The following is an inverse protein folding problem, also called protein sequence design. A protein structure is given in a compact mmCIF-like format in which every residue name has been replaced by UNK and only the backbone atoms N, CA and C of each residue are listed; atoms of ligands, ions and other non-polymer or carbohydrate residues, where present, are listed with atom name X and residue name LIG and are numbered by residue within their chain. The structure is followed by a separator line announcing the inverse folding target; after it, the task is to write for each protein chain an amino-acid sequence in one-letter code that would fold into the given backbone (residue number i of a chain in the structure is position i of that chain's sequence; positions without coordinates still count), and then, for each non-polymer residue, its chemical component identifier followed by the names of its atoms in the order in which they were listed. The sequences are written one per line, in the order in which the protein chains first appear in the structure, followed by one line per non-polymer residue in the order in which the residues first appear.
data_IF_415063148320
#
_entry.id   IF_415063148320
#
_cell.length_a   1.000
_cell.length_b   1.000
_cell.length_c   1.000
_cell.angle_alpha   90.00
_cell.angle_beta   90.00
_cell.angle_gamma   90.00
#
_symmetry.space_group_name_H-M   'P 1'
#
loop_
_entity.id
_entity.type
_entity.pdbx_description
1 polymer ?
#
# COMPACT_ATOMS: atom_id res chain seq x y z
N UNK A 1 13.34 7.45 5.60
CA UNK A 1 12.76 6.17 5.33
C UNK A 1 12.07 5.57 6.72
N UNK A 2 10.31 5.80 6.80
CA UNK A 2 9.62 5.34 7.81
C UNK A 2 9.33 3.93 7.86
N UNK A 3 9.33 3.89 9.49
CA UNK A 3 8.77 2.34 9.61
C UNK A 3 7.82 1.77 10.06
N UNK A 4 6.88 1.95 9.13
CA UNK A 4 5.63 1.66 8.43
C UNK A 4 5.67 0.70 7.70
N UNK A 5 6.36 -0.43 7.14
CA UNK A 5 6.06 -1.53 6.20
C UNK A 5 5.13 -2.18 6.89
N UNK A 6 4.48 -3.11 6.15
CA UNK A 6 3.12 -4.01 5.88
C UNK A 6 3.20 -4.91 7.30
N UNK A 7 4.94 -6.09 6.54
CA UNK A 7 4.94 -6.99 7.83
C UNK A 7 5.49 -6.37 9.12
N UNK A 8 5.69 -5.29 9.39
CA UNK A 8 6.22 -4.40 11.00
C UNK A 8 4.30 -4.40 11.55
N UNK A 9 3.46 -4.38 10.68
CA UNK A 9 1.98 -3.48 11.44
C UNK A 9 1.69 -5.27 11.82
N UNK A 10 1.65 -5.66 10.67
CA UNK A 10 1.02 -7.35 11.05
C UNK A 10 1.64 -8.23 11.96
N UNK A 11 3.04 -8.30 12.54
CA UNK A 11 3.85 -8.94 13.05
C UNK A 11 3.57 -8.12 14.73
N UNK A 12 3.65 -6.98 14.77
CA UNK A 12 4.25 -6.12 15.95
C UNK A 12 2.49 -6.00 16.45
N UNK A 13 1.24 -5.62 15.68
CA UNK A 13 0.01 -5.08 16.20
C UNK A 13 -1.12 -5.37 15.44
N UNK A 14 -0.87 -6.02 14.32
CA UNK A 14 -2.52 -6.53 14.05
C UNK A 14 -1.83 -8.33 13.83
N UNK A 15 -2.01 -8.93 15.11
CA UNK A 15 -2.03 -10.07 15.51
C UNK A 15 -2.92 -10.74 14.79
N UNK A 16 -4.07 -11.26 15.06
CA UNK A 16 -5.47 -11.71 15.10
C UNK A 16 -5.46 -11.73 13.68
N UNK A 17 -6.08 -12.71 13.36
CA UNK A 17 -6.74 -13.06 11.52
C UNK A 17 -8.26 -13.17 11.46
N UNK A 18 -9.05 -12.57 11.02
CA UNK A 18 -8.77 -11.01 10.61
C UNK A 18 -8.25 -10.26 11.69
N UNK A 19 -7.45 -9.20 11.39
CA UNK A 19 -7.25 -8.23 12.72
C UNK A 19 -8.44 -7.82 13.28
N UNK A 20 -8.30 -7.43 14.62
CA UNK A 20 -9.49 -6.65 15.41
C UNK A 20 -9.62 -5.27 15.35
N UNK A 21 -10.81 -4.93 15.59
CA UNK A 21 -10.74 -2.81 15.50
C UNK A 21 -10.34 -2.71 16.12
N UNK A 22 -9.46 -3.18 17.28
CA UNK A 22 -8.81 -2.55 17.95
C UNK A 22 -7.09 -2.25 17.55
N UNK A 23 -6.68 -3.70 17.29
CA UNK A 23 -5.84 -3.83 16.41
C UNK A 23 -5.51 -2.51 15.56
N UNK A 24 -6.41 -2.55 14.60
CA UNK A 24 -6.63 -1.93 13.41
C UNK A 24 -5.87 0.08 14.01
N UNK A 25 -7.15 0.31 14.76
CA UNK A 25 -7.21 1.62 15.19
C UNK A 25 -5.56 1.71 15.88
N UNK A 26 -4.84 0.56 16.48
CA UNK A 26 -3.55 0.83 17.03
C UNK A 26 -2.51 1.24 15.90
N UNK A 27 -2.68 0.21 14.55
CA UNK A 27 -2.60 0.44 13.60
C UNK A 27 -2.41 1.27 12.74
N UNK A 28 -3.55 2.17 12.62
CA UNK A 28 -3.59 3.56 12.29
C UNK A 28 -2.90 4.53 13.29
N UNK A 29 -3.18 4.38 14.49
CA UNK A 29 -2.28 5.72 14.88
C UNK A 29 -0.56 5.37 15.00
N UNK A 30 -0.36 4.47 14.88
CA UNK A 30 0.34 4.13 14.69
C UNK A 30 1.40 4.47 13.56
N UNK A 31 0.90 4.38 12.01
CA UNK A 31 1.10 4.74 10.82
C UNK A 31 1.01 6.38 10.91
N UNK A 32 -0.02 6.95 11.37
CA UNK A 32 -0.33 8.49 11.53
C UNK A 32 0.98 9.13 12.57
N UNK A 33 1.70 8.66 13.36
CA UNK A 33 2.58 9.29 14.08
C UNK A 33 3.73 9.09 13.23
N UNK A 34 4.13 7.77 12.32
CA UNK A 34 5.24 7.76 11.51
C UNK A 34 5.05 8.96 10.35
N UNK A 35 4.02 8.95 10.10
CA UNK A 35 3.30 10.19 8.78
C UNK A 35 3.94 11.88 9.05
N UNK A 36 4.04 11.94 11.21
CA UNK A 36 3.76 13.02 11.39
C UNK A 36 5.68 13.13 10.90
N UNK A 37 6.02 12.25 11.19
CA UNK A 37 7.64 12.47 11.00
C UNK A 37 8.06 12.79 9.69
N UNK A 38 6.97 12.18 8.99
CA UNK A 38 7.49 12.50 7.20
C UNK A 38 7.49 13.73 6.72
N UNK A 39 6.17 14.32 7.68
CA UNK A 39 5.64 15.46 7.21
C UNK A 39 6.50 16.81 7.54
N UNK A 40 7.41 16.36 8.49
CA UNK A 40 8.84 17.05 9.03
C UNK A 40 9.82 17.08 8.29
N UNK A 41 10.18 16.71 7.52
CA UNK A 41 11.08 16.24 6.48
C UNK A 41 10.78 16.79 5.24
N UNK A 42 9.59 15.95 4.90
CA UNK A 42 9.23 16.47 3.28
C UNK A 42 8.02 16.84 3.22
N UNK A 43 8.27 18.08 2.34
CA UNK A 43 7.06 19.30 1.90
C UNK A 43 5.79 18.74 1.35
N UNK A 44 5.02 17.74 1.65
CA UNK A 44 4.06 16.93 1.78
C UNK A 44 3.05 18.31 0.65
N UNK A 45 2.97 19.20 0.63
CA UNK A 45 1.68 20.31 0.57
C UNK A 45 2.16 20.33 -1.11
N UNK A 46 3.48 19.92 -1.40
CA UNK A 46 3.82 20.70 -2.80
C UNK A 46 3.90 19.48 -3.94
N UNK A 47 3.44 18.06 -3.11
CA UNK A 47 3.49 16.65 -4.10
C UNK A 47 2.47 16.91 -5.15
N UNK A 48 3.07 16.81 -6.35
CA UNK A 48 1.84 16.95 -7.51
C UNK A 48 1.49 15.37 -7.49
N UNK A 49 2.06 14.46 -7.54
CA UNK A 49 2.30 12.79 -7.82
C UNK A 49 2.52 11.98 -7.01
N UNK A 50 1.53 10.75 -6.75
CA UNK A 50 2.16 9.69 -6.16
C UNK A 50 2.00 8.54 -6.51
N UNK A 51 3.31 8.05 -6.55
CA UNK A 51 3.56 6.48 -7.24
C UNK A 51 3.85 5.70 -6.32
N UNK A 52 3.09 4.57 -6.23
CA UNK A 52 3.27 3.10 -5.81
C UNK A 52 3.94 2.06 -6.40
N UNK A 53 4.53 1.97 -5.55
CA UNK A 53 5.66 0.58 -5.74
C UNK A 53 5.81 -0.75 -5.15
N UNK A 54 6.31 -1.61 -5.61
CA UNK A 54 6.35 -2.63 -4.47
C UNK A 54 4.94 -3.68 -4.40
N UNK A 55 5.04 -4.68 -3.43
CA UNK A 55 4.05 -5.18 -3.64
C UNK A 55 2.78 -5.00 -3.22
N UNK A 56 2.67 -4.77 -1.82
CA UNK A 56 1.15 -3.55 -1.72
C UNK A 56 0.38 -2.88 -2.69
N UNK A 57 1.57 -1.93 -3.24
CA UNK A 57 0.69 -1.19 -4.03
C UNK A 57 0.09 -2.31 -5.78
N UNK A 58 1.25 -3.01 -6.10
CA UNK A 58 1.00 -3.77 -7.09
C UNK A 58 -0.38 -4.61 -7.06
N UNK A 59 -0.33 -5.27 -5.76
CA UNK A 59 -1.40 -6.27 -5.71
C UNK A 59 -2.76 -5.26 -5.50
N UNK A 60 -2.29 -3.67 -4.93
CA UNK A 60 -4.13 -3.29 -4.87
C UNK A 60 -4.56 -2.54 -6.23
N UNK A 61 -3.56 -2.84 -7.25
CA UNK A 61 -3.61 -2.15 -8.85
C UNK A 61 -4.33 -3.13 -9.47
N UNK A 62 -3.53 -4.91 -9.21
CA UNK A 62 -4.40 -6.08 -10.19
C UNK A 62 -5.77 -6.52 -9.72
N UNK A 63 -6.03 -6.46 -8.02
CA UNK A 63 -7.41 -5.97 -7.44
C UNK A 63 -8.68 -4.72 -7.84
N UNK A 64 -7.79 -4.04 -8.01
CA UNK A 64 -8.24 -2.68 -8.44
C UNK A 64 -9.35 -2.83 -9.75
N UNK A 65 -8.17 -3.51 -10.52
CA UNK A 65 -8.86 -3.73 -11.87
C UNK A 65 -9.22 -5.43 -12.28
N UNK A 66 -9.42 -5.90 -11.33
CA UNK A 66 -10.27 -7.35 -11.30
C UNK A 66 -9.38 -8.25 -12.40
N UNK A 67 -8.13 -8.14 -12.00
CA UNK A 67 -7.53 -9.07 -12.64
C UNK A 67 -7.73 -10.72 -12.49
N UNK A 68 -7.93 -11.50 -13.31
CA UNK A 68 -8.35 -13.07 -12.71
C UNK A 68 -6.47 -13.57 -12.70
N UNK A 69 -5.29 -12.99 -13.12
CA UNK A 69 -4.10 -13.33 -13.25
C UNK A 69 -3.16 -12.11 -12.88
N UNK A 70 -1.88 -12.28 -12.43
CA UNK A 70 -0.88 -10.95 -12.20
C UNK A 70 -0.08 -10.44 -13.10
N UNK A 71 -0.65 -9.41 -13.92
CA UNK A 71 -0.35 -9.09 -15.32
C UNK A 71 1.00 -7.64 -15.00
N UNK A 72 2.06 -7.82 -14.89
CA UNK A 72 2.89 -6.75 -14.54
C UNK A 72 2.54 -5.66 -16.40
N UNK A 73 2.16 -5.88 -17.16
CA UNK A 73 1.93 -4.50 -18.16
C UNK A 73 0.67 -3.98 -17.84
N UNK A 74 -0.41 -4.65 -17.31
CA UNK A 74 -1.58 -4.04 -16.80
C UNK A 74 -1.27 -3.15 -15.48
N UNK A 75 -0.71 -3.92 -14.32
CA UNK A 75 -0.41 -3.22 -13.58
C UNK A 75 0.85 -2.18 -13.35
N UNK A 76 1.61 -2.20 -14.67
CA UNK A 76 2.34 -0.69 -14.59
C UNK A 76 1.94 0.44 -15.46
N UNK A 77 2.16 1.77 -14.35
CA UNK A 77 1.73 2.84 -15.17
C UNK A 77 -0.10 3.04 -14.98
N UNK A 78 -0.63 1.88 -14.41
CA UNK A 78 -2.00 1.75 -13.96
C UNK A 78 -2.48 2.97 -12.98
N UNK A 79 -3.40 3.57 -12.87
CA UNK A 79 -3.93 5.04 -12.18
C UNK A 79 -4.83 4.61 -11.22
N UNK A 80 -4.66 4.53 -10.26
CA UNK A 80 -6.21 4.22 -8.77
C UNK A 80 -6.59 5.59 -8.40
N UNK A 81 -8.19 5.97 -8.22
CA UNK A 81 -8.76 6.90 -7.37
C UNK A 81 -8.53 6.42 -5.94
N UNK A 82 -8.51 7.07 -4.84
CA UNK A 82 -8.38 7.44 -3.38
C UNK A 82 -9.89 6.54 -3.35
N UNK A 83 -10.65 6.93 -3.74
CA UNK A 83 -12.38 6.43 -3.22
C UNK A 83 -12.36 4.59 -3.53
N UNK A 84 -12.07 4.60 -4.82
CA UNK A 84 -11.93 2.98 -4.98
C UNK A 84 -10.89 1.91 -3.87
N UNK A 85 -9.88 3.00 -4.21
CA UNK A 85 -8.71 2.30 -3.12
C UNK A 85 -9.25 2.40 -1.46
N UNK A 86 -9.87 3.37 -1.17
CA UNK A 86 -10.68 3.32 -0.01
C UNK A 86 -11.82 1.86 0.56
N UNK A 87 -12.51 1.31 -0.74
CA UNK A 87 -13.07 0.52 -0.79
C UNK A 87 -12.44 -0.88 -0.70
N UNK A 88 -11.84 -1.40 -1.60
CA UNK A 88 -10.79 -2.20 -1.40
C UNK A 88 -9.81 -2.57 0.07
N UNK A 89 -9.39 -1.51 -0.10
CA UNK A 89 -8.55 -1.53 1.56
C UNK A 89 -9.24 -1.78 2.94
N UNK A 90 -10.36 -1.22 2.71
CA UNK A 90 -11.64 -1.96 3.52
C UNK A 90 -11.35 -3.10 3.82
N UNK A 91 -12.10 -3.57 2.77
CA UNK A 91 -11.94 -5.01 2.25
C UNK A 91 -11.03 -5.74 2.61
N UNK A 92 -9.88 -5.80 2.53
CA UNK A 92 -8.47 -6.42 2.78
C UNK A 92 -8.40 -6.35 4.32
N UNK A 93 -8.52 -5.26 5.46
CA UNK A 93 -8.19 -5.26 6.49
C UNK A 93 -9.19 -5.67 7.26
N UNK A 94 -11.07 -6.70 6.46
CA UNK A 94 -11.86 -7.18 7.58
C UNK A 94 -11.87 -8.49 6.98
N UNK A 95 -11.27 -9.16 5.91
CA UNK A 95 -10.60 -11.07 5.59
C UNK A 95 -9.33 -10.94 6.20
N UNK A 96 -9.87 -12.38 6.46
CA UNK A 96 -8.93 -13.18 6.74
C UNK A 96 -7.55 -13.60 5.82
N UNK A 97 -6.68 -14.07 6.50
CA UNK A 97 -5.28 -14.56 5.43
C UNK A 97 -6.04 -15.59 4.52
N UNK A 98 -6.79 -16.26 4.88
CA UNK A 98 -7.55 -17.70 4.71
C UNK A 98 -8.10 -17.27 3.25
N UNK A 99 -9.03 -16.14 3.38
CA UNK A 99 -9.60 -15.67 2.42
C UNK A 99 -9.43 -14.93 1.34
N UNK A 100 -8.27 -14.37 1.81
CA UNK A 100 -7.39 -13.66 1.02
C UNK A 100 -6.40 -14.25 0.28
N UNK A 101 -5.72 -15.06 0.44
CA UNK A 101 -5.23 -16.34 -0.30
C UNK A 101 -6.18 -17.04 -1.56
N UNK A 102 -7.58 -17.16 -1.45
CA UNK A 102 -8.51 -18.09 -2.35
C UNK A 102 -7.98 -16.33 -3.67
N UNK A 103 -7.68 -15.74 -3.65
CA UNK A 103 -7.81 -14.37 -4.84
C UNK A 103 -6.65 -14.99 -5.68
N UNK A 104 -6.39 -15.38 -6.89
CA UNK A 104 -5.48 -16.36 -7.85
C UNK A 104 -4.27 -14.40 -7.88
N UNK A 105 -4.63 -13.17 -7.72
CA UNK A 105 -3.63 -12.35 -7.98
C UNK A 105 -2.92 -11.86 -6.19
N UNK A 106 -3.39 -12.78 -5.01
CA UNK A 106 -2.87 -12.01 -3.95
C UNK A 106 -1.77 -13.43 -3.81
N UNK A 107 -0.59 -13.13 -4.31
CA UNK A 107 0.35 -14.12 -3.67
C UNK A 107 0.00 -14.54 -2.20
N UNK A 108 0.37 -16.10 -2.26
CA UNK A 108 0.33 -17.00 -0.85
C UNK A 108 1.18 -16.01 0.71
N UNK A 109 2.22 -15.70 -0.05
CA UNK A 109 3.14 -15.07 1.00
C UNK A 109 2.89 -13.70 1.54
N UNK A 110 1.62 -12.98 0.87
CA UNK A 110 1.37 -11.60 1.36
C UNK A 110 0.08 -11.96 1.93
N UNK A 111 -0.67 -12.78 1.66
CA UNK A 111 -2.36 -12.88 2.28
C UNK A 111 -2.54 -12.17 3.77
N UNK A 112 -0.98 -12.93 4.32
CA UNK A 112 -0.49 -12.34 5.92
C UNK A 112 -0.46 -11.37 6.24
N UNK A 113 0.19 -10.84 5.25
CA UNK A 113 0.72 -8.96 5.84
C UNK A 113 0.16 -7.92 5.00
N UNK A 114 -1.08 -8.33 4.02
CA UNK A 114 -1.96 -7.27 3.20
C UNK A 114 -2.33 -5.97 3.85
N UNK A 115 -3.19 -6.47 4.68
CA UNK A 115 -4.05 -5.88 5.62
C UNK A 115 -3.59 -4.68 6.02
N UNK A 116 -1.87 -4.88 7.27
CA UNK A 116 -0.96 -4.22 7.28
C UNK A 116 -1.00 -3.12 6.15
N UNK A 117 -0.10 -3.57 4.80
CA UNK A 117 -0.35 -2.95 4.20
C UNK A 117 -0.99 -1.67 3.60
N UNK A 118 -2.56 -2.39 3.31
CA UNK A 118 -3.65 -1.57 3.56
C UNK A 118 -3.60 -0.23 4.35
N UNK A 119 -3.64 -0.46 5.64
CA UNK A 119 -3.58 0.63 6.61
C UNK A 119 -2.78 1.88 6.53
N UNK A 120 -1.27 0.75 6.24
CA UNK A 120 0.16 1.98 5.36
C UNK A 120 -0.68 3.12 4.40
N UNK A 121 -1.14 2.44 3.32
CA UNK A 121 -1.71 3.11 1.93
C UNK A 121 -3.40 4.19 2.59
N UNK A 122 -3.86 3.48 2.99
CA UNK A 122 -4.89 4.36 3.86
C UNK A 122 -4.40 5.76 4.86
N UNK A 123 -3.17 5.68 5.01
CA UNK A 123 -2.49 6.54 6.25
C UNK A 123 -2.27 7.71 4.77
N UNK A 124 -1.37 7.45 4.11
CA UNK A 124 -0.66 8.23 2.99
C UNK A 124 -1.59 8.45 2.06
N UNK A 125 -2.53 8.15 1.60
CA UNK A 125 -4.08 8.83 1.12
C UNK A 125 -4.38 10.00 1.64
N UNK A 126 -4.75 9.53 2.61
CA UNK A 126 -5.17 10.28 3.96
C UNK A 126 -4.49 11.57 4.20
N UNK A 127 -3.31 11.83 4.35
CA UNK A 127 -2.01 12.95 4.75
C UNK A 127 -1.92 13.68 3.28
N UNK A 128 -2.18 12.55 1.86
CA UNK A 128 -1.82 13.41 0.51
C UNK A 128 -3.23 14.16 -0.14
N UNK A 129 -4.18 13.77 0.06
CA UNK A 129 -5.79 14.13 -0.26
C UNK A 129 -5.99 15.85 0.67
N UNK A 130 -5.59 15.51 2.10
CA UNK A 130 -5.81 17.05 3.01
C UNK A 130 -4.67 17.76 2.81
N UNK A 131 -3.21 17.44 2.38
CA UNK A 131 -2.22 18.68 2.16
C UNK A 131 -2.03 18.94 1.05
N UNK A 132 -1.68 18.20 0.07
CA UNK A 132 -1.51 18.07 -1.32
C UNK A 132 -2.57 18.19 -2.01
N UNK A 133 -3.66 17.90 -2.10
CA UNK A 133 -5.24 17.90 -2.86
C UNK A 133 -4.89 16.93 -4.03
N UNK A 134 -4.08 15.81 -3.46
CA UNK A 134 -3.94 14.60 -4.35
C UNK A 134 -4.77 13.26 -4.00
N UNK A 135 -5.55 13.00 -5.23
CA UNK A 135 -6.69 11.82 -4.79
C UNK A 135 -6.65 10.84 -5.76
N UNK A 136 -4.84 10.65 -6.56
CA UNK A 136 -4.94 9.64 -7.15
C UNK A 136 -3.85 8.76 -7.01
N UNK A 137 -3.24 7.60 -7.06
CA UNK A 137 -1.75 7.41 -7.57
C UNK A 137 -1.97 6.26 -8.82
N UNK A 138 0.02 6.70 -9.16
CA UNK A 138 -0.03 5.59 -10.26
C UNK A 138 1.30 4.43 -9.88
N UNK A 139 0.54 3.47 -10.25
CA UNK A 139 1.79 2.39 -9.54
C UNK A 139 3.10 1.81 -10.95
N UNK A 140 3.53 1.41 -10.19
CA UNK A 140 5.28 1.07 -10.62
C UNK A 140 5.47 -0.07 -10.26
N UNK A 141 5.52 -1.39 -11.26
CA UNK A 141 6.18 -2.32 -11.34
C UNK A 141 7.71 -2.21 -11.14
N UNK A 142 8.50 -1.11 -11.22
CA UNK A 142 9.55 -0.80 -11.21
C UNK A 142 9.95 -0.21 -9.83
N UNK A 143 11.15 -0.86 -9.02
CA UNK A 143 11.45 0.18 -7.63
C UNK A 143 13.20 0.69 -7.64
N UNK A 144 13.43 0.28 -6.38
CA UNK A 144 14.81 0.61 -6.01
C UNK A 144 15.71 -0.58 -6.73
N UNK A 145 15.62 -1.53 -7.36
CA UNK A 145 16.37 -2.45 -7.78
C UNK A 145 16.77 -2.16 -9.28
N UNK A 146 15.48 -1.92 -9.76
CA UNK A 146 15.65 -1.09 -11.21
C UNK A 146 16.42 -0.01 -11.73
N UNK A 147 16.53 0.55 -10.55
CA UNK A 147 16.81 1.75 -10.59
C UNK A 147 18.89 1.79 -10.50
N UNK A 148 18.53 0.53 -9.31
CA UNK A 148 20.28 0.16 -9.29
C UNK A 148 21.01 -0.63 -10.35
N UNK A 149 20.02 -1.16 -10.97
CA UNK A 149 20.61 -1.98 -12.12
C UNK A 149 21.02 -0.89 -13.28
N UNK A 150 19.91 0.19 -13.53
CA UNK A 150 20.07 0.75 -14.52
C UNK A 150 21.22 2.15 -14.46
N UNK A 151 21.69 2.01 -13.09
CA UNK A 151 22.78 2.85 -13.08
C UNK A 151 24.19 2.18 -12.91
N UNK A 152 23.97 0.80 -12.46
CA UNK A 152 25.13 -0.28 -13.16
C UNK A 152 25.31 -0.52 -14.16
N UNK A 153 24.70 -0.45 -15.31
CA UNK A 153 24.08 -0.47 -16.74
C UNK A 153 24.86 0.97 -17.44
N UNK A 154 25.43 2.38 -16.47
CA UNK A 154 25.49 3.37 -17.12
C UNK A 154 24.51 4.30 -18.17
N UNK A 155 22.97 3.49 -17.52
CA UNK A 155 22.05 4.33 -18.53
C UNK A 155 21.52 5.61 -17.97
#
# INVERSE_FOLDING_TARGET
SAQMGCVRLSERIMRSNPATAEEVTQADAYVAEQLARVRADVPIGSTRTLVGCAGTFTTLSALAQGLETYDSHAIHGSVLRFDALRVLTAQLIRESSEQLSINPVIHPGRADVIAGGAVVVNGIMTLLAEEADVHTMTISEKDILDGIIAELAGE
#
